data_IF_550513352391
#
_entry.id   IF_550513352391
#
_cell.length_a   1.000
_cell.length_b   1.000
_cell.length_c   1.000
_cell.angle_alpha   90.00
_cell.angle_beta   90.00
_cell.angle_gamma   90.00
#
_symmetry.space_group_name_H-M   'P 1'
#
loop_
_entity.id
_entity.type
_entity.pdbx_description
1 polymer ?
#
# COMPACT_ATOMS: atom_id res chain seq x y z
N UNK A 1 7.82 7.89 -6.11
CA UNK A 1 8.22 6.85 -5.09
C UNK A 1 9.02 6.53 -5.69
N UNK A 2 10.67 6.93 -6.22
CA UNK A 2 11.60 6.51 -6.98
C UNK A 2 12.35 5.60 -5.26
N UNK A 3 12.99 6.18 -4.42
CA UNK A 3 13.36 5.62 -3.48
C UNK A 3 12.38 4.63 -2.34
N UNK A 4 13.20 3.52 -2.33
CA UNK A 4 12.84 2.17 -1.85
C UNK A 4 12.55 2.65 -0.14
N UNK A 5 13.28 2.99 0.53
CA UNK A 5 13.24 3.74 1.95
C UNK A 5 11.88 4.41 1.88
N UNK A 6 11.47 5.37 1.12
CA UNK A 6 10.71 6.27 1.72
C UNK A 6 9.04 5.60 1.47
N UNK A 7 8.90 4.23 -0.05
CA UNK A 7 8.20 3.56 -0.60
C UNK A 7 7.63 2.44 1.13
N UNK A 8 8.89 1.86 1.70
CA UNK A 8 8.40 1.27 2.83
C UNK A 8 8.23 1.80 4.11
N UNK A 9 8.05 2.84 3.83
CA UNK A 9 7.73 4.22 5.11
C UNK A 9 6.33 4.18 5.29
N UNK A 10 6.55 4.71 4.11
CA UNK A 10 4.60 4.76 3.70
C UNK A 10 4.17 3.50 3.75
N UNK A 11 4.36 2.25 3.59
CA UNK A 11 3.58 0.90 3.84
C UNK A 11 3.81 0.83 5.13
N UNK A 12 4.87 1.02 5.81
CA UNK A 12 5.10 0.25 7.25
C UNK A 12 4.54 1.77 8.60
N UNK A 13 5.05 2.43 8.23
CA UNK A 13 4.26 3.81 9.30
C UNK A 13 2.83 3.69 9.19
N UNK A 14 2.06 3.55 8.04
CA UNK A 14 0.48 3.30 8.06
C UNK A 14 -0.03 2.50 9.58
N UNK A 15 0.49 0.93 9.03
CA UNK A 15 0.15 -0.14 10.10
C UNK A 15 0.85 0.16 11.32
N UNK A 16 1.82 0.49 11.25
CA UNK A 16 2.25 0.73 12.83
C UNK A 16 1.58 1.78 13.78
N UNK A 17 0.59 2.90 12.74
CA UNK A 17 0.07 3.85 13.86
C UNK A 17 -1.19 2.89 13.88
N UNK A 18 -1.86 2.34 13.15
CA UNK A 18 -2.63 1.29 13.61
C UNK A 18 -2.79 0.46 14.44
N UNK A 19 -1.57 -0.10 14.63
CA UNK A 19 -1.19 -1.33 15.80
C UNK A 19 -1.44 -0.30 17.45
N UNK A 20 -0.31 0.87 17.13
CA UNK A 20 -0.67 1.55 18.52
C UNK A 20 -1.83 1.93 19.10
N UNK A 21 -3.20 2.74 17.69
CA UNK A 21 -4.23 2.92 18.19
C UNK A 21 -5.09 2.01 18.66
N UNK A 22 -5.06 0.73 18.25
CA UNK A 22 -5.33 -0.43 18.28
C UNK A 22 -4.72 -1.03 20.20
N UNK A 23 -3.80 -1.22 20.19
CA UNK A 23 -3.15 -1.29 21.50
C UNK A 23 -3.50 -0.01 22.70
N UNK A 24 -3.91 1.02 22.27
CA UNK A 24 -4.15 2.17 23.09
C UNK A 24 -5.61 2.22 23.63
N UNK A 25 -6.48 1.09 23.02
CA UNK A 25 -8.07 1.12 23.33
C UNK A 25 -8.23 2.22 22.63
N UNK A 26 -7.91 2.95 21.38
CA UNK A 26 -8.80 4.29 20.66
C UNK A 26 -9.69 3.71 19.20
N UNK A 27 -9.55 2.40 19.11
CA UNK A 27 -10.59 1.86 18.21
C UNK A 27 -10.60 0.60 18.17
N UNK A 28 -12.05 0.27 17.81
CA UNK A 28 -12.60 -1.09 18.75
C UNK A 28 -12.40 -2.12 16.79
N UNK A 29 -12.82 -3.24 17.52
CA UNK A 29 -12.69 -4.58 16.50
C UNK A 29 -13.59 -3.88 14.91
N UNK A 30 -14.81 -3.45 14.79
CA UNK A 30 -15.45 -2.82 13.87
C UNK A 30 -14.67 -2.08 12.88
N UNK A 31 -14.15 -0.88 13.60
CA UNK A 31 -13.19 -0.23 12.72
C UNK A 31 -11.47 -0.35 12.79
N UNK A 32 -11.51 -1.06 13.08
CA UNK A 32 -10.12 -2.12 12.75
C UNK A 32 -9.88 -2.67 11.81
N UNK A 33 -11.13 -3.65 11.53
CA UNK A 33 -11.32 -4.47 10.11
C UNK A 33 -11.23 -4.04 9.36
N UNK A 34 -12.22 -2.24 9.29
CA UNK A 34 -13.10 -1.09 8.00
C UNK A 34 -11.21 -1.12 7.71
N UNK A 35 -10.36 -0.21 8.67
CA UNK A 35 -9.30 -0.09 8.10
C UNK A 35 -8.32 -0.72 7.80
N UNK A 36 -8.45 -1.76 8.11
CA UNK A 36 -7.36 -2.90 7.70
C UNK A 36 -7.48 -3.26 6.09
N UNK A 37 -9.16 -3.30 6.25
CA UNK A 37 -9.44 -3.64 4.83
C UNK A 37 -9.57 -2.34 3.25
N UNK A 38 -9.53 -1.28 4.12
CA UNK A 38 -9.36 0.20 3.48
C UNK A 38 -7.86 0.29 3.03
N UNK A 39 -7.09 -0.30 4.11
CA UNK A 39 -5.85 -0.24 3.78
C UNK A 39 -5.36 -1.11 2.17
N UNK A 40 -5.75 -2.21 2.87
CA UNK A 40 -5.10 -3.07 2.29
C UNK A 40 -5.91 -3.29 0.51
N UNK A 41 -6.94 -2.49 0.15
CA UNK A 41 -8.14 -2.23 -1.24
C UNK A 41 -7.72 -1.14 -1.81
N UNK A 42 -7.41 -0.43 -1.01
CA UNK A 42 -7.53 1.24 -1.65
C UNK A 42 -6.53 1.74 -1.23
N UNK A 43 -5.83 1.64 -0.38
CA UNK A 43 -4.28 2.51 -0.09
C UNK A 43 -3.24 1.62 -0.54
N UNK A 44 -3.00 0.75 -0.38
CA UNK A 44 -2.07 -0.22 -0.90
C UNK A 44 -1.98 -0.66 -2.56
N UNK A 45 -2.97 -0.77 -2.76
CA UNK A 45 -3.16 -0.52 -4.68
C UNK A 45 -2.85 0.68 -5.02
N UNK A 46 -3.53 1.84 -4.84
CA UNK A 46 -3.17 3.21 -5.26
C UNK A 46 -1.24 3.82 -4.71
N UNK A 47 -0.86 3.14 -3.29
CA UNK A 47 0.52 3.73 -3.63
C UNK A 47 1.63 2.20 -3.65
N UNK A 48 1.02 1.08 -4.52
CA UNK A 48 2.04 0.43 -5.54
C UNK A 48 2.14 0.59 -6.97
N UNK A 49 0.43 1.27 -7.61
CA UNK A 49 0.21 2.03 -8.85
C UNK A 49 1.38 3.50 -8.84
N UNK A 50 1.21 4.19 -7.97
CA UNK A 50 1.58 5.27 -7.93
C UNK A 50 2.94 5.07 -7.92
N UNK A 51 4.00 4.27 -7.15
CA UNK A 51 5.56 3.79 -7.47
C UNK A 51 6.10 2.94 -8.45
N UNK A 52 4.95 2.72 -9.52
CA UNK A 52 5.37 1.96 -10.60
C UNK A 52 4.94 2.92 -11.70
N UNK A 53 4.18 3.87 -11.58
CA UNK A 53 3.65 5.18 -12.09
C UNK A 53 4.91 6.01 -12.63
N UNK A 54 5.20 6.65 -10.99
CA UNK A 54 6.69 7.65 -10.80
C UNK A 54 7.65 6.55 -11.75
N UNK A 55 7.71 5.31 -11.45
CA UNK A 55 8.89 5.20 -12.29
C UNK A 55 8.93 4.73 -13.99
N UNK A 56 7.30 5.13 -14.56
CA UNK A 56 7.25 4.93 -15.76
C UNK A 56 6.91 3.41 -16.24
N UNK A 57 6.44 2.26 -15.58
CA UNK A 57 6.39 0.89 -15.66
C UNK A 57 4.96 1.31 -15.94
N UNK A 58 4.30 1.63 -15.52
CA UNK A 58 2.51 1.55 -16.03
C UNK A 58 2.22 3.43 -16.26
N UNK A 59 1.15 2.88 -16.82
CA UNK A 59 0.49 4.68 -16.68
C UNK A 59 -0.09 5.07 -15.89
N UNK A 60 -0.26 6.27 -14.99
CA UNK A 60 -1.10 6.31 -14.24
C UNK A 60 -2.73 6.01 -13.82
N UNK A 61 -3.02 5.99 -15.29
CA UNK A 61 -4.62 5.38 -15.67
C UNK A 61 -4.61 4.09 -15.16
N UNK A 62 -3.47 3.27 -15.11
CA UNK A 62 -3.64 1.84 -14.48
C UNK A 62 -3.61 1.47 -13.33
N UNK A 63 -3.10 2.37 -12.24
CA UNK A 63 -3.18 2.17 -11.40
C UNK A 63 -3.99 1.58 -10.22
N UNK A 64 -4.97 1.43 -10.81
CA UNK A 64 -6.21 0.70 -10.36
C UNK A 64 -6.48 -1.02 -10.29
N UNK A 65 -5.88 -0.71 -11.73
CA UNK A 65 -5.72 -2.04 -12.43
C UNK A 65 -5.15 -2.83 -11.70
N UNK A 66 -3.86 -2.34 -10.49
CA UNK A 66 -3.12 -3.12 -10.04
C UNK A 66 -3.94 -3.79 -8.56
N UNK A 67 -5.38 -3.80 -8.47
CA UNK A 67 -6.17 -4.52 -7.80
C UNK A 67 -5.75 -5.96 -7.87
N UNK A 68 -6.02 -5.94 -9.41
CA UNK A 68 -6.29 -7.23 -10.08
C UNK A 68 -5.14 -8.13 -9.78
N UNK A 69 -5.71 -9.62 -9.10
CA UNK A 69 -4.86 -10.40 -9.00
C UNK A 69 -3.79 -10.74 -9.49
N UNK A 70 -2.53 -11.20 -8.99
CA UNK A 70 -1.53 -11.20 -10.25
C UNK A 70 -0.30 -10.48 -10.27
N UNK A 71 -0.99 -8.85 -10.76
CA UNK A 71 -0.60 -7.57 -11.48
C UNK A 71 0.51 -7.58 -10.06
N UNK A 72 0.61 -7.33 -9.20
CA UNK A 72 1.73 -7.31 -7.93
C UNK A 72 2.56 -8.45 -7.96
N UNK A 73 2.74 -9.46 -8.56
CA UNK A 73 3.49 -10.33 -8.60
C UNK A 73 4.30 -10.21 -10.16
N UNK A 74 3.71 -9.61 -10.91
CA UNK A 74 4.16 -9.49 -12.47
C UNK A 74 5.10 -8.16 -11.92
N UNK A 75 4.85 -7.34 -11.25
CA UNK A 75 6.00 -6.34 -10.37
C UNK A 75 6.62 -6.37 -9.60
N UNK A 76 6.95 -7.23 -9.02
CA UNK A 76 7.17 -7.76 -7.38
C UNK A 76 8.46 -6.90 -7.21
N UNK A 77 9.71 -7.13 -8.15
CA UNK A 77 10.80 -6.93 -8.10
C UNK A 77 10.66 -5.34 -8.33
N UNK A 78 10.51 -4.46 -8.99
CA UNK A 78 10.43 -3.34 -9.70
C UNK A 78 9.73 -2.00 -8.28
N UNK A 79 8.64 -2.95 -7.33
CA UNK A 79 8.10 -2.56 -6.19
C UNK A 79 8.76 -2.71 -5.06
N UNK A 80 9.42 -3.54 -4.68
CA UNK A 80 10.33 -4.17 -3.64
C UNK A 80 11.93 -4.23 -3.42
N UNK A 81 12.41 -4.28 -4.86
CA UNK A 81 13.85 -3.92 -4.94
C UNK A 81 14.93 -3.56 -5.50
N UNK A 82 13.93 -2.33 -6.34
CA UNK A 82 14.31 -1.28 -7.15
C UNK A 82 13.86 -0.33 -6.77
#
# INVERSE_FOLDING_TARGET
MKNLLNFYMVILVPLGIIFLLNKADFINGTLLVGILLFYALVYRTYTDGKRLADKKIIQKKDIWKMILPGKRFEHFRELYLK
#
